data_IF_040946460795
#
_entry.id   IF_040946460795
#
_cell.length_a   1.000
_cell.length_b   1.000
_cell.length_c   1.000
_cell.angle_alpha   90.00
_cell.angle_beta   90.00
_cell.angle_gamma   90.00
#
_symmetry.space_group_name_H-M   'P 1'
#
loop_
_entity.id
_entity.type
_entity.pdbx_description
1 polymer ?
#
# COMPACT_ATOMS: atom_id res chain seq x y z
N UNK A 1 11.82 11.28 -11.30
CA UNK A 1 11.44 10.22 -10.04
C UNK A 1 11.49 8.67 -10.56
N UNK A 2 12.76 8.28 -9.44
CA UNK A 2 13.10 6.91 -9.51
C UNK A 2 11.89 6.08 -8.72
N UNK A 3 11.09 4.62 -9.49
CA UNK A 3 10.79 4.25 -8.86
C UNK A 3 11.47 2.64 -8.60
N UNK A 4 10.77 2.49 -6.96
CA UNK A 4 12.33 1.39 -6.43
C UNK A 4 11.08 0.05 -6.51
N UNK A 5 11.54 -1.05 -6.89
CA UNK A 5 10.92 -2.49 -6.09
C UNK A 5 11.30 -2.76 -4.60
N UNK A 6 10.44 -2.86 -4.29
CA UNK A 6 10.65 -3.29 -2.90
C UNK A 6 10.33 -4.95 -2.67
N UNK A 7 11.43 -6.23 -2.16
CA UNK A 7 11.49 -7.20 -1.96
C UNK A 7 10.61 -7.36 -0.59
N UNK A 8 9.61 -8.02 -0.52
CA UNK A 8 8.44 -8.07 0.56
C UNK A 8 8.47 -9.83 0.78
N UNK A 9 9.87 -10.55 0.00
CA UNK A 9 9.33 -12.07 0.36
C UNK A 9 9.80 -12.44 1.81
N UNK A 10 10.81 -12.28 2.73
CA UNK A 10 10.79 -12.38 4.39
C UNK A 10 10.22 -11.46 4.79
N UNK A 11 9.32 -10.29 4.44
CA UNK A 11 8.37 -9.58 5.19
C UNK A 11 7.31 -10.46 5.89
N UNK A 12 6.69 -9.88 7.03
CA UNK A 12 5.59 -10.21 7.62
C UNK A 12 4.81 -9.08 7.67
N UNK A 13 3.51 -9.03 6.36
CA UNK A 13 2.58 -7.91 6.21
C UNK A 13 1.24 -8.27 6.67
N UNK A 14 1.00 -7.55 7.35
CA UNK A 14 -0.66 -7.20 8.11
C UNK A 14 -1.06 -6.58 7.89
N UNK A 15 -2.84 -6.75 7.68
CA UNK A 15 -3.46 -5.41 7.25
C UNK A 15 -3.89 -4.84 8.72
N UNK A 16 -4.21 -3.09 8.62
CA UNK A 16 -4.36 -2.50 9.65
C UNK A 16 -5.37 -1.54 9.04
N UNK A 17 -5.72 -1.33 7.98
CA UNK A 17 -6.59 -0.64 7.72
C UNK A 17 -7.47 -0.91 6.38
N UNK A 18 -9.05 -1.60 6.48
CA UNK A 18 -9.00 -2.20 5.56
C UNK A 18 -9.33 -1.35 3.72
N UNK A 19 -9.52 -1.91 2.66
CA UNK A 19 -9.58 -1.18 1.52
C UNK A 19 -10.72 0.21 1.60
N UNK A 20 -10.20 0.59 1.39
CA UNK A 20 -11.31 1.99 1.55
C UNK A 20 -11.35 2.71 -0.20
N UNK A 21 -12.36 3.69 -0.45
CA UNK A 21 -11.52 4.68 -1.55
C UNK A 21 -10.49 5.20 -1.65
N UNK A 22 -9.66 5.79 -2.50
CA UNK A 22 -8.95 6.44 -1.92
C UNK A 22 -8.99 8.35 -2.42
N UNK A 23 -9.45 8.82 -1.56
CA UNK A 23 -10.32 10.08 -1.81
C UNK A 23 -8.84 11.02 -2.05
N UNK A 24 -8.68 11.70 -3.39
CA UNK A 24 -8.47 12.73 -3.82
C UNK A 24 -8.42 13.94 -3.45
N UNK A 25 -9.77 14.22 -3.42
CA UNK A 25 -10.79 15.69 -2.57
C UNK A 25 -11.19 15.33 -1.46
N UNK A 26 -11.23 15.92 -0.24
CA UNK A 26 -11.67 15.55 0.87
C UNK A 26 -13.30 17.33 0.84
N UNK A 27 -13.35 17.45 -0.08
CA UNK A 27 -14.19 18.31 0.04
C UNK A 27 -15.37 18.08 -0.70
N UNK A 28 -14.88 17.39 -1.69
CA UNK A 28 -15.88 17.43 -2.84
C UNK A 28 -16.34 15.39 -2.97
N UNK A 29 -15.51 14.76 -2.54
CA UNK A 29 -15.08 13.28 -1.88
C UNK A 29 -14.93 12.98 -3.43
N UNK A 30 -14.11 13.79 -4.26
CA UNK A 30 -13.78 13.00 -5.47
C UNK A 30 -12.65 11.44 -5.29
N UNK A 31 -12.92 10.34 -5.90
CA UNK A 31 -12.24 9.44 -5.77
C UNK A 31 -11.05 9.68 -6.53
N UNK A 32 -9.84 9.28 -6.20
CA UNK A 32 -8.64 9.05 -7.24
C UNK A 32 -8.65 7.97 -8.17
N UNK A 33 -8.12 8.47 -9.40
CA UNK A 33 -8.60 7.33 -10.07
C UNK A 33 -7.04 7.54 -10.77
N UNK A 34 -6.84 6.09 -11.20
CA UNK A 34 -5.77 5.86 -11.56
C UNK A 34 -5.50 6.28 -13.21
N UNK A 35 -4.38 6.91 -13.74
CA UNK A 35 -4.25 7.37 -14.83
C UNK A 35 -4.00 6.77 -16.41
N UNK A 36 -3.47 5.06 -16.16
CA UNK A 36 -3.40 4.48 -17.24
C UNK A 36 -4.66 4.01 -17.48
N UNK A 37 -5.31 3.36 -16.41
CA UNK A 37 -6.56 2.17 -16.57
C UNK A 37 -7.90 3.27 -16.16
N UNK A 38 -7.99 4.15 -15.73
CA UNK A 38 -9.39 5.22 -15.11
C UNK A 38 -10.06 4.27 -14.23
N UNK A 39 -9.38 3.51 -13.65
CA UNK A 39 -9.75 2.96 -12.70
C UNK A 39 -9.81 3.79 -11.30
N UNK A 40 -10.89 3.41 -10.08
CA UNK A 40 -10.58 4.18 -9.13
C UNK A 40 -9.42 3.16 -7.83
N UNK A 41 -9.06 4.25 -6.85
CA UNK A 41 -8.09 3.99 -6.56
C UNK A 41 -8.63 3.76 -5.20
N UNK A 42 -7.64 2.22 -4.23
CA UNK A 42 -8.11 2.29 -2.82
C UNK A 42 -7.24 2.42 -2.10
N UNK A 43 -6.81 2.80 -0.60
CA UNK A 43 -5.69 2.39 -0.31
C UNK A 43 -5.92 1.42 1.06
N UNK A 44 -4.92 0.82 1.25
CA UNK A 44 -4.80 0.07 2.49
C UNK A 44 -4.29 0.24 3.31
N UNK A 45 -4.20 -0.20 4.60
CA UNK A 45 -3.03 0.45 5.79
C UNK A 45 -2.48 -0.55 6.20
N UNK A 46 -1.33 -1.08 5.82
CA UNK A 46 -0.08 -2.55 6.28
C UNK A 46 0.89 -2.13 7.83
N UNK A 47 0.96 -3.01 8.62
CA UNK A 47 1.97 -2.95 9.20
C UNK A 47 3.06 -3.75 7.92
N UNK A 48 3.76 -3.21 7.88
CA UNK A 48 5.34 -4.04 7.27
C UNK A 48 6.32 -4.40 7.88
N UNK A 49 6.38 -5.86 8.28
CA UNK A 49 7.58 -5.80 9.21
C UNK A 49 8.73 -7.03 9.19
N UNK A 50 10.27 -6.13 8.96
CA UNK A 50 11.08 -7.40 8.39
C UNK A 50 12.49 -6.89 9.02
N UNK A 51 13.33 -8.54 8.78
CA UNK A 51 14.83 -8.02 9.39
C UNK A 51 14.49 -7.42 11.04
N UNK A 52 13.88 -7.33 12.42
CA UNK A 52 13.49 -6.54 13.54
C UNK A 52 12.70 -5.49 13.35
N UNK A 53 13.09 -4.86 12.18
CA UNK A 53 11.99 -3.55 12.12
C UNK A 53 10.46 -3.60 11.52
N UNK A 54 9.77 -2.22 12.04
CA UNK A 54 8.41 -2.27 11.64
C UNK A 54 7.99 -1.42 11.35
N UNK A 55 7.37 -0.73 10.21
CA UNK A 55 6.45 0.49 9.69
C UNK A 55 5.16 -0.01 9.57
N UNK A 56 4.49 1.49 9.97
CA UNK A 56 2.76 1.64 9.03
C UNK A 56 3.15 2.62 7.90
N UNK A 57 2.86 1.46 6.52
CA UNK A 57 2.58 2.30 5.69
C UNK A 57 1.36 2.41 5.14
N UNK A 58 0.73 2.85 4.21
CA UNK A 58 -0.19 3.13 3.68
C UNK A 58 -0.09 2.63 1.79
N UNK A 59 -0.63 1.99 1.45
CA UNK A 59 -0.29 1.17 0.41
C UNK A 59 -1.33 1.74 -0.88
N UNK A 60 -1.05 2.02 -1.76
CA UNK A 60 -2.43 2.66 -3.03
C UNK A 60 -2.45 0.96 -3.91
N UNK A 61 -3.43 1.00 -4.28
CA UNK A 61 -4.02 -0.27 -5.12
C UNK A 61 -5.26 -0.37 -5.90
N UNK A 62 -5.17 -0.74 -7.12
CA UNK A 62 -6.41 -0.71 -7.87
C UNK A 62 -7.41 -1.51 -7.50
N UNK A 63 -8.89 -0.55 -7.52
CA UNK A 63 -9.95 -1.85 -7.05
C UNK A 63 -10.27 -2.83 -7.55
N UNK A 64 -9.64 -3.40 -8.90
CA UNK A 64 -9.82 -4.64 -9.51
C UNK A 64 -8.68 -5.49 -8.64
N UNK A 65 -7.58 -4.91 -8.25
CA UNK A 65 -6.50 -5.39 -6.90
C UNK A 65 -6.76 -6.26 -5.65
N UNK A 66 -8.41 -5.52 -5.50
CA UNK A 66 -8.53 -5.74 -4.48
C UNK A 66 -8.92 -7.28 -3.64
N UNK A 67 -8.65 -8.03 -2.87
CA UNK A 67 -9.41 -9.31 -3.12
C UNK A 67 -10.13 -9.16 -1.71
N UNK A 68 -11.46 -10.33 -2.27
CA UNK A 68 -12.25 -10.08 -1.20
C UNK A 68 -12.08 -11.06 0.30
N UNK A 69 -12.72 -10.45 1.46
CA UNK A 69 -12.72 -11.36 2.53
C UNK A 69 -11.06 -10.99 3.45
N UNK A 70 -10.38 -9.68 3.04
CA UNK A 70 -9.53 -9.43 4.21
C UNK A 70 -9.79 -8.90 5.14
N UNK A 71 -9.30 -9.47 6.15
CA UNK A 71 -9.56 -8.67 7.43
C UNK A 71 -8.66 -8.34 8.38
N UNK A 72 -8.68 -7.35 8.92
CA UNK A 72 -7.51 -6.60 10.32
C UNK A 72 -7.15 -7.34 10.54
N UNK A 73 -5.86 -7.47 10.92
CA UNK A 73 -4.90 -7.99 11.53
C UNK A 73 -4.22 -9.65 10.88
N UNK A 74 -4.73 -9.73 9.97
CA UNK A 74 -4.82 -11.15 9.44
C UNK A 74 -2.96 -10.15 7.60
N UNK A 75 -2.31 -11.85 7.71
CA UNK A 75 -1.12 -11.56 6.85
C UNK A 75 -2.13 -11.36 5.81
N UNK A 76 -1.41 -10.67 5.18
CA UNK A 76 -1.30 -9.70 3.53
C UNK A 76 -0.41 -10.16 2.74
N UNK A 77 -0.44 -10.43 1.29
CA UNK A 77 0.75 -10.20 0.34
C UNK A 77 -0.10 -8.85 -0.35
N UNK A 78 1.25 -8.07 -0.97
CA UNK A 78 1.52 -7.03 -1.62
C UNK A 78 1.83 -7.12 -2.93
N UNK A 79 1.19 -8.14 -4.04
CA UNK A 79 1.84 -8.22 -5.52
C UNK A 79 2.36 -6.90 -5.73
N UNK A 80 4.16 -7.10 -6.91
CA UNK A 80 3.93 -5.93 -7.03
C UNK A 80 4.50 -4.64 -6.29
N UNK A 81 4.75 -4.43 -5.18
CA UNK A 81 5.14 -3.37 -4.17
C UNK A 81 5.79 -2.45 -4.74
N UNK A 82 5.88 -1.28 -5.32
CA UNK A 82 6.83 0.12 -5.32
C UNK A 82 6.85 1.01 -4.42
N UNK A 83 7.99 1.57 -4.08
CA UNK A 83 8.29 2.56 -3.25
C UNK A 83 8.57 4.00 -4.44
N UNK A 84 8.14 5.12 -4.55
CA UNK A 84 8.31 5.64 -4.81
C UNK A 84 8.57 7.18 -4.62
N UNK A 85 9.54 7.83 -4.05
CA UNK A 85 9.90 9.10 -3.38
C UNK A 85 9.44 9.89 -3.90
N UNK A 86 8.52 10.97 -3.37
CA UNK A 86 7.94 12.45 -4.08
C UNK A 86 8.40 13.70 -3.09
N UNK A 87 8.20 14.45 -4.31
CA UNK A 87 8.43 15.97 -3.23
C UNK A 87 7.34 17.18 -4.16
N UNK A 88 6.36 17.59 -3.07
CA UNK A 88 5.43 18.28 -4.10
C UNK A 88 5.66 20.31 -2.93
N UNK A 89 5.36 20.87 -3.36
CA UNK A 89 5.05 22.33 -2.86
C UNK A 89 3.00 22.03 -2.86
N UNK A 90 3.55 22.50 -1.46
CA UNK A 90 1.74 23.02 -1.76
C UNK A 90 1.40 23.95 -0.05
N UNK A 91 0.42 25.05 -0.80
CA UNK A 91 0.32 26.39 -0.05
C UNK A 91 2.19 26.80 0.38
N UNK A 92 2.96 26.82 -0.32
CA UNK A 92 4.56 27.35 0.07
C UNK A 92 5.10 26.57 0.32
N UNK A 93 4.58 25.81 1.00
CA UNK A 93 5.25 24.28 2.05
C UNK A 93 5.86 23.50 1.29
N UNK A 94 7.12 22.95 1.42
CA UNK A 94 7.61 21.61 0.63
C UNK A 94 7.58 20.72 2.04
N UNK A 95 6.58 19.84 0.84
CA UNK A 95 6.10 18.42 0.93
C UNK A 95 7.31 17.39 0.82
N UNK A 96 7.64 16.34 1.26
CA UNK A 96 8.14 15.01 0.76
C UNK A 96 7.68 13.79 1.15
N UNK A 97 7.63 12.04 0.29
CA UNK A 97 7.60 11.21 1.23
C UNK A 97 7.87 10.25 0.75
N UNK A 98 7.43 9.07 0.55
CA UNK A 98 6.98 8.16 -0.02
C UNK A 98 5.75 7.65 -0.19
N UNK A 99 5.71 7.21 -1.28
CA UNK A 99 4.36 6.84 -1.82
C UNK A 99 4.40 4.90 -1.76
N UNK A 100 3.43 4.47 -1.87
CA UNK A 100 3.80 2.70 -2.04
C UNK A 100 2.50 2.69 -2.86
N UNK A 101 2.77 1.73 -3.56
CA UNK A 101 1.29 1.22 -4.54
C UNK A 101 2.08 -0.40 -5.19
N UNK A 102 1.20 -1.24 -4.78
CA UNK A 102 1.04 -2.44 -4.95
C UNK A 102 0.07 -2.46 -6.18
N UNK A 103 -0.09 -3.62 -6.86
CA UNK A 103 -0.77 -4.56 -8.41
C UNK A 103 -2.24 -4.74 -7.46
N UNK A 104 -1.52 -5.52 -6.39
CA UNK A 104 -2.55 -6.28 -5.55
C UNK A 104 -2.56 -5.98 -4.28
N UNK A 105 -3.42 -6.81 -3.84
CA UNK A 105 -3.82 -6.83 -1.97
C UNK A 105 -4.21 -8.28 -2.09
N UNK A 106 -3.98 -9.21 -1.31
CA UNK A 106 -4.57 -10.73 -0.93
C UNK A 106 -4.06 -11.81 0.23
N UNK A 107 -5.06 -12.02 0.50
CA UNK A 107 -4.93 -12.83 1.82
C UNK A 107 -2.73 -13.41 1.71
N UNK A 108 -2.27 -13.00 2.88
CA UNK A 108 -1.17 -13.60 3.23
C UNK A 108 -0.85 -14.50 3.64
N UNK A 109 0.52 -15.44 4.21
CA UNK A 109 0.80 -16.43 5.34
C UNK A 109 1.63 -15.47 5.77
N UNK A 110 1.81 -16.38 7.29
CA UNK A 110 3.12 -15.71 7.94
C UNK A 110 4.50 -16.13 7.52
N UNK A 111 5.49 -15.78 6.93
CA UNK A 111 6.64 -16.53 6.64
C UNK A 111 6.48 -17.81 7.82
N UNK A 112 6.58 -18.80 7.18
CA UNK A 112 7.44 -20.09 7.99
C UNK A 112 8.59 -19.94 8.68
N UNK A 113 8.76 -19.52 9.95
CA UNK A 113 10.01 -20.02 10.68
C UNK A 113 10.56 -21.35 10.23
N UNK A 114 11.59 -21.26 9.35
CA UNK A 114 12.14 -22.42 9.54
C UNK A 114 13.12 -22.37 11.20
N UNK A 115 12.46 -23.82 11.46
CA UNK A 115 13.15 -23.63 12.69
C UNK A 115 14.05 -24.34 12.56
N UNK A 116 15.28 -23.69 13.19
CA UNK A 116 16.77 -24.10 13.46
C UNK A 116 17.24 -25.74 14.43
#
# INVERSE_FOLDING_TARGET
MRVIRVDASSATILLTEAPAPKVRDRQTGEIAKDTVSGEALMTVGVVFIDEGDSSLIQVTVPESGVTEGLAVGSPVSLPGLIARPWESVFNGQQRHGIAYRATAIAPGAFPVAQAG
#
